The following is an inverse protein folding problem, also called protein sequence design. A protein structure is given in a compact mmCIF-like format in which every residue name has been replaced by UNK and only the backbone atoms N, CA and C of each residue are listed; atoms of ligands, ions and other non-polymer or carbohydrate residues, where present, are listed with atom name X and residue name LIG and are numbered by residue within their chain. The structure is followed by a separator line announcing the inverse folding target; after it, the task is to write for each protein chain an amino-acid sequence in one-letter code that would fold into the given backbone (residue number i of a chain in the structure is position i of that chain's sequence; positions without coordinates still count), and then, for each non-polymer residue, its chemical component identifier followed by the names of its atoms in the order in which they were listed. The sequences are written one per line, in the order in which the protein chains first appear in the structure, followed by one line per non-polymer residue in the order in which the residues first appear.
data_IF_779751525587
#
_entry.id   IF_779751525587
#
_cell.length_a   1.000
_cell.length_b   1.000
_cell.length_c   1.000
_cell.angle_alpha   90.00
_cell.angle_beta   90.00
_cell.angle_gamma   90.00
#
_symmetry.space_group_name_H-M   'P 1'
#
loop_
_entity.id
_entity.type
_entity.pdbx_description
1 polymer ?
#
# COMPACT_ATOMS: atom_id res chain seq x y z
N UNK A 1 11.02 13.61 18.88
CA UNK A 1 10.79 12.75 18.66
C UNK A 1 11.54 12.76 16.06
N UNK A 2 12.17 13.26 16.58
CA UNK A 2 12.92 12.84 14.92
C UNK A 2 14.04 12.11 15.28
N UNK A 3 14.36 11.73 13.67
CA UNK A 3 14.98 10.38 13.41
C UNK A 3 16.82 11.18 13.26
N UNK A 4 17.60 10.55 14.17
CA UNK A 4 18.92 10.81 15.09
C UNK A 4 19.52 11.12 13.41
N UNK A 5 19.59 10.00 12.71
CA UNK A 5 20.48 10.98 11.27
C UNK A 5 22.16 10.47 11.73
N UNK A 6 22.24 9.67 12.68
CA UNK A 6 23.72 9.46 13.18
C UNK A 6 24.20 8.13 13.64
N UNK A 7 25.37 8.23 14.12
CA UNK A 7 25.71 7.08 14.87
C UNK A 7 25.20 6.52 16.07
N UNK A 8 24.23 6.54 16.38
CA UNK A 8 23.71 6.54 17.57
C UNK A 8 22.22 5.18 17.35
N UNK A 9 22.38 4.22 18.40
CA UNK A 9 21.46 3.10 17.92
C UNK A 9 20.96 3.16 18.88
N UNK A 10 20.15 3.65 19.22
CA UNK A 10 18.75 3.33 20.11
C UNK A 10 18.47 2.19 20.54
N UNK A 11 18.32 1.14 22.09
CA UNK A 11 17.57 0.20 21.72
C UNK A 11 17.02 0.39 23.07
N UNK A 12 15.72 -1.00 22.63
CA UNK A 12 14.88 -0.74 23.89
C UNK A 12 14.02 -2.30 24.15
N UNK A 13 14.46 -2.80 25.08
CA UNK A 13 13.75 -3.71 25.27
C UNK A 13 12.24 -4.31 25.06
N UNK A 14 11.67 -5.26 25.11
CA UNK A 14 10.40 -5.32 25.46
C UNK A 14 10.23 -7.10 26.25
N UNK A 15 9.53 -7.13 26.74
CA UNK A 15 8.98 -8.37 27.62
C UNK A 15 8.42 -9.82 26.77
N UNK A 16 7.41 -8.97 25.63
CA UNK A 16 6.77 -9.77 24.70
C UNK A 16 6.66 -8.73 23.10
N UNK A 17 6.33 -9.53 22.03
CA UNK A 17 6.68 -9.06 20.98
C UNK A 17 5.52 -8.06 20.49
N UNK A 18 4.53 -8.23 21.08
CA UNK A 18 2.86 -7.40 20.73
C UNK A 18 3.76 -5.89 21.52
N UNK A 19 4.34 -5.96 22.72
CA UNK A 19 4.66 -4.33 23.07
C UNK A 19 5.90 -3.95 22.39
N UNK A 20 6.85 -4.73 21.24
CA UNK A 20 7.29 -4.12 20.25
C UNK A 20 6.19 -3.53 18.63
N UNK A 21 5.44 -4.35 18.65
CA UNK A 21 4.54 -3.82 17.20
C UNK A 21 3.85 -2.75 18.08
N UNK A 22 3.50 -2.88 19.33
CA UNK A 22 2.41 -1.46 19.86
C UNK A 22 2.98 -0.39 19.53
N UNK A 23 4.50 -0.15 19.66
CA UNK A 23 5.75 0.77 20.03
C UNK A 23 5.72 1.44 18.56
N UNK A 24 5.85 0.57 17.97
CA UNK A 24 5.83 0.54 16.31
C UNK A 24 5.24 1.65 15.56
N UNK A 25 3.65 1.10 15.79
CA UNK A 25 2.32 0.94 15.40
C UNK A 25 2.17 2.93 16.21
N UNK A 26 2.53 2.86 17.27
CA UNK A 26 2.37 4.44 18.01
C UNK A 26 3.47 5.83 17.33
N UNK A 27 4.12 5.18 16.33
CA UNK A 27 4.99 5.95 15.21
C UNK A 27 4.93 6.55 14.33
N UNK A 28 5.43 7.25 13.29
CA UNK A 28 5.53 7.56 12.23
C UNK A 28 5.56 6.30 11.61
N UNK A 29 5.52 5.55 10.54
CA UNK A 29 5.19 4.59 9.22
C UNK A 29 7.23 4.68 9.00
N UNK A 30 8.08 3.73 9.19
CA UNK A 30 9.50 3.68 9.03
C UNK A 30 9.25 3.10 6.95
N UNK A 31 10.42 4.04 6.64
CA UNK A 31 10.88 3.07 5.76
C UNK A 31 11.20 1.63 5.38
N UNK A 32 11.99 0.97 6.31
CA UNK A 32 12.03 -0.16 6.39
C UNK A 32 12.11 -0.88 7.70
N UNK A 33 11.62 -1.91 7.73
CA UNK A 33 11.56 -2.37 8.88
C UNK A 33 12.44 -4.12 8.62
N UNK A 34 13.02 -4.37 10.00
CA UNK A 34 14.41 -5.70 10.17
C UNK A 34 13.47 -6.41 11.46
N UNK A 35 13.18 -7.92 10.95
CA UNK A 35 12.95 -8.58 11.74
C UNK A 35 14.05 -9.64 11.66
N UNK A 36 14.59 -10.28 13.21
CA UNK A 36 15.46 -11.11 13.19
C UNK A 36 14.67 -12.22 14.15
N UNK A 37 14.78 -13.58 14.30
CA UNK A 37 13.72 -14.83 14.41
C UNK A 37 13.88 -16.08 13.95
N UNK A 38 13.24 -16.63 14.36
CA UNK A 38 13.07 -18.34 13.68
C UNK A 38 12.14 -18.87 14.08
N UNK A 39 11.04 -17.87 15.03
CA UNK A 39 9.67 -18.48 15.61
C UNK A 39 8.93 -17.51 13.71
N UNK A 40 8.28 -18.69 13.34
CA UNK A 40 7.58 -18.28 11.74
C UNK A 40 5.97 -17.94 12.89
N UNK A 41 5.94 -17.95 13.45
CA UNK A 41 4.19 -17.23 14.45
C UNK A 41 4.69 -15.71 14.22
N UNK A 42 5.66 -15.62 15.24
CA UNK A 42 6.11 -14.57 15.45
C UNK A 42 6.84 -13.17 14.38
N UNK A 43 6.71 -14.06 13.51
CA UNK A 43 7.48 -13.76 12.67
C UNK A 43 6.20 -13.04 11.40
N UNK A 44 4.96 -13.78 11.64
CA UNK A 44 4.23 -13.51 10.62
C UNK A 44 2.84 -12.61 11.56
N UNK A 45 3.20 -12.91 12.99
CA UNK A 45 2.65 -11.62 13.91
C UNK A 45 3.16 -10.15 13.43
N UNK A 46 4.54 -10.64 13.46
CA UNK A 46 4.80 -8.97 13.29
C UNK A 46 4.59 -8.21 11.85
N UNK A 47 4.82 -9.31 11.16
CA UNK A 47 4.70 -8.89 9.52
C UNK A 47 2.89 -8.57 9.27
N UNK A 48 2.28 -8.55 9.86
CA UNK A 48 0.83 -8.99 9.66
C UNK A 48 -0.09 -7.63 10.41
N UNK A 49 0.80 -7.04 11.57
CA UNK A 49 0.61 -5.61 12.58
C UNK A 49 1.51 -5.03 12.25
N UNK A 50 2.56 -4.39 11.42
CA UNK A 50 3.25 -3.59 11.03
C UNK A 50 2.85 -2.97 9.99
N UNK A 51 3.13 -1.68 9.68
CA UNK A 51 3.47 -0.90 7.94
C UNK A 51 4.73 -0.13 8.08
N UNK A 52 5.29 -1.10 7.04
CA UNK A 52 6.78 0.07 6.80
C UNK A 52 6.49 0.02 5.26
N UNK A 53 7.95 0.50 4.53
CA UNK A 53 8.05 0.57 3.43
C UNK A 53 8.35 -0.90 2.79
N UNK A 54 9.59 -1.52 3.33
CA UNK A 54 9.84 -2.77 3.05
C UNK A 54 10.14 -3.06 4.62
N UNK A 55 10.41 -4.63 4.16
CA UNK A 55 10.75 -5.80 4.84
C UNK A 55 12.18 -6.61 4.94
N UNK A 56 12.86 -6.80 5.49
CA UNK A 56 13.68 -7.58 5.25
C UNK A 56 14.16 -8.35 6.65
N UNK A 57 13.52 -9.98 6.08
CA UNK A 57 13.66 -10.93 7.16
C UNK A 57 15.29 -11.47 7.66
N UNK A 58 15.89 -11.30 8.40
CA UNK A 58 16.86 -12.03 8.83
C UNK A 58 18.13 -11.65 8.64
N UNK A 59 18.22 -10.34 7.69
CA UNK A 59 19.14 -9.55 7.38
C UNK A 59 18.91 -8.58 7.30
N UNK A 60 19.32 -7.40 6.69
CA UNK A 60 19.18 -6.14 6.49
C UNK A 60 19.85 -5.70 5.08
N UNK A 61 18.69 -4.38 4.82
CA UNK A 61 19.13 -3.85 3.57
C UNK A 61 18.74 -5.02 2.18
N UNK A 62 18.43 -6.14 2.41
CA UNK A 62 18.69 -6.58 1.29
C UNK A 62 17.50 -7.03 -0.01
N UNK A 63 16.21 -6.46 1.01
CA UNK A 63 14.53 -5.85 0.15
C UNK A 63 15.27 -4.92 -0.55
N UNK A 64 16.22 -3.70 -0.90
CA UNK A 64 16.33 -2.59 -1.48
C UNK A 64 17.23 -2.65 -2.62
N UNK A 65 18.48 -4.22 -2.47
CA UNK A 65 18.82 -4.25 -3.48
C UNK A 65 18.17 -5.46 -4.77
N UNK A 66 17.12 -5.95 -3.85
CA UNK A 66 16.09 -6.90 -4.98
C UNK A 66 15.39 -6.33 -6.46
N UNK A 67 16.18 -6.15 -7.41
CA UNK A 67 15.37 -5.01 -8.46
C UNK A 67 13.77 -5.81 -8.95
N UNK A 68 13.33 -7.05 -8.62
CA UNK A 68 12.26 -7.24 -8.60
C UNK A 68 11.23 -6.92 -7.42
N UNK A 69 11.76 -6.39 -6.44
CA UNK A 69 10.74 -5.67 -4.99
C UNK A 69 10.61 -4.24 -5.42
N UNK A 70 9.61 -3.74 -4.80
CA UNK A 70 9.37 -2.36 -5.10
C UNK A 70 10.14 -2.00 -3.59
N UNK A 71 10.76 -0.92 -3.85
CA UNK A 71 11.09 0.11 -3.07
C UNK A 71 10.45 1.64 -2.88
N UNK A 72 10.27 1.79 -2.06
CA UNK A 72 9.63 3.14 -1.44
C UNK A 72 9.00 3.32 -0.02
N UNK A 73 8.76 4.39 0.65
CA UNK A 73 7.91 4.50 2.04
C UNK A 73 6.37 4.23 1.57
N UNK A 74 5.95 4.18 2.94
CA UNK A 74 4.56 4.70 3.41
C UNK A 74 3.86 5.30 4.21
N UNK A 75 3.61 6.51 3.76
CA UNK A 75 2.82 7.68 4.72
C UNK A 75 4.47 9.16 4.82
N UNK A 76 4.79 8.94 5.89
CA UNK A 76 5.60 9.56 5.91
C UNK A 76 7.28 9.96 6.10
N UNK A 77 7.43 8.48 5.49
CA UNK A 77 8.48 7.81 5.01
C UNK A 77 8.59 8.06 3.51
N UNK A 78 7.65 7.90 2.85
CA UNK A 78 7.72 8.58 1.55
C UNK A 78 6.13 7.76 0.91
N UNK A 79 6.30 8.15 -1.00
CA UNK A 79 5.03 8.32 -1.20
C UNK A 79 5.88 7.16 -2.84
N UNK A 80 4.52 5.96 -3.47
CA UNK A 80 5.29 5.51 -4.90
C UNK A 80 6.08 4.87 -4.29
N UNK A 81 6.53 3.75 -5.39
CA UNK A 81 8.00 2.74 -5.38
C UNK A 81 8.65 2.79 -6.55
N UNK A 82 9.54 2.29 -6.41
CA UNK A 82 10.62 2.28 -7.72
C UNK A 82 11.32 0.34 -7.77
N UNK A 83 11.66 0.01 -8.93
CA UNK A 83 12.52 -1.28 -9.20
C UNK A 83 11.66 -1.86 -10.01
N UNK A 84 11.67 -2.52 -11.20
CA UNK A 84 11.23 -4.04 -11.84
C UNK A 84 9.51 -2.81 -12.48
N UNK A 85 9.16 -3.93 -12.33
CA UNK A 85 7.80 -3.57 -13.40
C UNK A 85 7.15 -2.21 -12.48
N UNK A 86 6.97 -2.10 -10.78
CA UNK A 86 6.31 -1.08 -10.31
C UNK A 86 6.98 0.62 -10.49
N UNK A 87 8.04 0.10 -11.07
CA UNK A 87 9.07 1.64 -11.10
C UNK A 87 8.57 2.11 -12.68
N UNK A 88 8.24 1.12 -13.65
CA UNK A 88 7.44 0.90 -14.62
C UNK A 88 6.30 1.59 -14.76
N UNK A 89 5.68 1.31 -13.79
CA UNK A 89 4.07 1.78 -13.61
C UNK A 89 3.89 3.20 -12.90
N UNK A 90 4.76 3.30 -12.02
CA UNK A 90 5.60 4.68 -11.07
C UNK A 90 5.23 6.22 -12.43
N UNK A 91 6.30 5.59 -13.52
CA UNK A 91 6.72 6.96 -14.75
C UNK A 91 6.14 6.17 -15.63
N UNK A 92 4.64 5.68 -15.84
CA UNK A 92 3.72 5.70 -16.91
C UNK A 92 2.54 6.08 -16.46
N UNK A 93 1.93 6.69 -17.52
CA UNK A 93 0.20 6.88 -17.25
C UNK A 93 -0.18 5.68 -18.08
N UNK A 94 -1.62 5.26 -16.79
CA UNK A 94 -2.43 4.01 -17.58
C UNK A 94 -3.87 4.78 -18.23
N UNK A 95 -3.75 4.91 -19.51
CA UNK A 95 -4.59 5.56 -19.96
C UNK A 95 -5.91 4.63 -20.13
N UNK A 96 -6.95 4.82 -19.45
CA UNK A 96 -8.36 4.20 -19.69
C UNK A 96 -8.99 3.98 -20.91
N UNK A 97 -9.35 3.65 -21.99
CA UNK A 97 -9.73 3.54 -23.34
C UNK A 97 -11.29 2.43 -23.38
N UNK A 98 -12.31 3.28 -23.73
CA UNK A 98 -13.71 2.41 -23.54
C UNK A 98 -14.08 2.60 -25.39
N UNK A 99 -14.33 1.53 -25.60
CA UNK A 99 -15.05 1.64 -27.35
C UNK A 99 -16.83 1.46 -26.82
N UNK A 100 -17.60 2.13 -27.62
CA UNK A 100 -19.06 2.07 -27.11
C UNK A 100 -18.74 0.37 -28.30
N UNK A 101 -19.72 -0.10 -27.19
CA UNK A 101 -20.33 -2.13 -28.35
C UNK A 101 -21.66 -1.37 -29.23
N UNK A 102 -21.77 -2.21 -30.52
CA UNK A 102 -22.96 -1.92 -31.37
C UNK A 102 -24.23 -1.63 -30.60
N UNK A 103 -24.24 -2.61 -29.43
CA UNK A 103 -25.26 -2.72 -28.51
C UNK A 103 -24.88 -1.87 -27.61
N UNK A 104 -25.60 -0.34 -27.28
CA UNK A 104 -25.56 0.86 -26.35
C UNK A 104 -27.18 0.63 -25.15
N UNK A 105 -25.93 -0.27 -24.34
CA UNK A 105 -27.47 -0.83 -23.10
C UNK A 105 -27.57 0.63 -22.73
N UNK A 106 -26.71 1.35 -22.06
CA UNK A 106 -27.21 2.96 -21.76
C UNK A 106 -28.37 3.88 -22.54
N UNK A 107 -28.34 3.52 -23.67
CA UNK A 107 -29.18 4.08 -24.90
C UNK A 107 -30.35 3.38 -24.33
N UNK A 108 -30.98 1.55 -24.45
CA UNK A 108 -31.75 1.08 -24.48
C UNK A 108 -32.29 0.93 -22.84
N UNK A 109 -31.68 1.13 -22.09
CA UNK A 109 -32.08 2.00 -20.80
C UNK A 109 -32.39 3.23 -20.29
N UNK A 110 -32.74 4.19 -21.47
CA UNK A 110 -32.68 5.24 -21.14
C UNK A 110 -31.96 6.20 -20.47
N UNK A 111 -30.79 5.96 -20.13
CA UNK A 111 -30.03 7.01 -19.64
C UNK A 111 -28.95 8.00 -20.37
N UNK A 112 -29.65 7.57 -21.08
CA UNK A 112 -29.30 8.79 -22.37
C UNK A 112 -29.95 9.60 -23.42
N UNK A 113 -29.89 11.07 -23.88
CA UNK A 113 -30.79 11.62 -24.57
C UNK A 113 -30.87 10.72 -26.15
N UNK A 114 -32.13 10.80 -26.27
CA UNK A 114 -33.60 11.64 -25.44
C UNK A 114 -34.09 10.61 -24.23
N UNK A 115 -34.10 11.21 -23.38
CA UNK A 115 -34.45 10.16 -22.64
C UNK A 115 -35.91 9.91 -22.53
N UNK A 116 -36.22 8.87 -21.76
CA UNK A 116 -37.89 8.39 -21.90
C UNK A 116 -38.48 9.28 -21.10
N UNK A 117 -39.57 9.99 -21.20
CA UNK A 117 -40.46 10.54 -20.40
C UNK A 117 -41.24 9.51 -19.48
N UNK A 118 -41.02 9.88 -17.95
CA UNK A 118 -41.84 9.29 -17.31
C UNK A 118 -43.42 9.26 -17.84
N UNK A 119 -43.70 8.47 -17.95
CA UNK A 119 -45.57 8.85 -18.00
C UNK A 119 -45.57 9.16 -16.50
N UNK A 120 -46.47 10.17 -16.58
CA UNK A 120 -46.78 10.57 -15.34
C UNK A 120 -48.60 9.86 -15.11
N UNK A 121 -48.12 8.61 -13.89
CA UNK A 121 -49.68 8.08 -13.87
C UNK A 121 -50.35 9.19 -13.30
N UNK A 122 -51.79 9.00 -13.56
CA UNK A 122 -52.68 10.01 -13.80
C UNK A 122 -52.93 9.42 -12.17
N UNK A 123 -53.18 10.69 -11.41
CA UNK A 123 -53.61 11.18 -10.27
C UNK A 123 -54.93 10.14 -9.70
N UNK A 124 -55.38 9.39 -9.01
CA UNK A 124 -56.59 9.15 -8.85
C UNK A 124 -57.43 9.64 -8.29
#
# INVERSE_FOLDING_TARGET
QEEIFGPVLPVKTYSNVSESVDYINSKDRPLGLYYFGKDKKEQDFVLNNTTSGGVTVNDVISHIQMEDLPFGGVGPSGMGSYHGHDGFKEFSHAKATYTQSIFNLMKLAGLVPPYKKKEEKPSA
#
